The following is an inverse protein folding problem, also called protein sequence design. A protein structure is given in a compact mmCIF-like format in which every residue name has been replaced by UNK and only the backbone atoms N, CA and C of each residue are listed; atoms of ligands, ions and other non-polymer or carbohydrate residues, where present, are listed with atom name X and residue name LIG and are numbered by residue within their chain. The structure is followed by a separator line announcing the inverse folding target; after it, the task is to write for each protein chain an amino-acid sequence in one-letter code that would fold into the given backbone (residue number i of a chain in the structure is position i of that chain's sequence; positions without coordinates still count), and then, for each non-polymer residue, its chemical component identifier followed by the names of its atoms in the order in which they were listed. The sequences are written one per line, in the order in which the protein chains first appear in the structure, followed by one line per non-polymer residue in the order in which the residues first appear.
data_IF_600592586502
#
_entry.id   IF_600592586502
#
_cell.length_a   1.000
_cell.length_b   1.000
_cell.length_c   1.000
_cell.angle_alpha   90.00
_cell.angle_beta   90.00
_cell.angle_gamma   90.00
#
_symmetry.space_group_name_H-M   'P 1'
#
loop_
_entity.id
_entity.type
_entity.pdbx_description
1 polymer ?
#
# COMPACT_ATOMS: atom_id res chain seq x y z
N UNK A 1 16.70 -2.17 -8.41
CA UNK A 1 16.10 -0.42 -8.07
C UNK A 1 17.26 -0.85 -6.96
N UNK A 2 17.74 0.13 -6.38
CA UNK A 2 18.68 0.19 -5.12
C UNK A 2 17.66 1.38 -3.74
N UNK A 3 16.77 0.81 -3.02
CA UNK A 3 16.18 2.21 -2.61
C UNK A 3 16.67 2.08 -1.10
N UNK A 4 17.78 3.39 -0.71
CA UNK A 4 18.19 3.55 0.07
C UNK A 4 16.96 3.35 1.68
N UNK A 5 17.79 2.91 2.73
CA UNK A 5 16.57 2.89 4.02
C UNK A 5 16.45 4.56 4.48
N UNK A 6 17.35 5.71 4.08
CA UNK A 6 16.46 7.00 4.94
C UNK A 6 15.40 7.31 4.13
N UNK A 7 14.76 6.63 2.77
CA UNK A 7 13.34 7.20 1.85
C UNK A 7 12.57 5.94 2.37
N UNK A 8 12.61 4.77 2.37
CA UNK A 8 12.09 3.38 2.89
C UNK A 8 12.62 2.95 3.98
N UNK A 9 12.23 2.85 5.01
CA UNK A 9 12.72 2.32 6.22
C UNK A 9 13.02 1.13 5.88
N UNK A 10 13.99 0.11 6.62
CA UNK A 10 14.10 -1.31 6.42
C UNK A 10 14.54 -1.75 4.97
N UNK A 11 14.86 -0.99 4.01
CA UNK A 11 14.47 -1.39 2.34
C UNK A 11 16.06 -1.65 2.09
N UNK A 12 17.10 -1.37 3.25
CA UNK A 12 18.42 -0.88 2.43
C UNK A 12 18.94 -2.77 1.99
N UNK A 13 18.13 -4.06 2.88
CA UNK A 13 18.53 -5.33 2.97
C UNK A 13 17.22 -5.83 2.28
N UNK A 14 16.22 -5.17 1.66
CA UNK A 14 14.92 -6.09 2.18
C UNK A 14 14.87 -6.22 0.27
N UNK A 15 14.49 -7.82 0.13
CA UNK A 15 14.27 -8.46 -1.30
C UNK A 15 12.58 -8.68 -1.80
N UNK A 16 11.54 -7.91 -0.72
CA UNK A 16 10.15 -8.49 -0.89
C UNK A 16 9.96 -7.04 -1.51
N UNK A 17 8.48 -7.38 -1.86
CA UNK A 17 7.63 -5.83 -2.19
C UNK A 17 7.85 -5.04 -0.98
N UNK A 18 7.44 -3.12 -1.91
CA UNK A 18 7.72 -2.29 -1.01
C UNK A 18 6.71 -1.41 -1.91
N UNK A 19 6.08 -0.60 -1.13
CA UNK A 19 5.46 0.52 -1.50
C UNK A 19 6.33 1.92 -1.49
N UNK A 20 6.49 2.49 -2.85
CA UNK A 20 7.18 4.06 -2.88
C UNK A 20 6.11 4.76 -3.30
N UNK A 21 6.24 6.27 -2.56
CA UNK A 21 5.47 7.83 -2.90
C UNK A 21 5.88 8.36 -4.30
N UNK A 22 5.96 8.68 -5.19
CA UNK A 22 6.51 9.22 -6.29
C UNK A 22 5.57 10.45 -6.45
N UNK A 23 6.04 11.81 -6.42
CA UNK A 23 6.08 12.93 -7.19
C UNK A 23 6.64 13.63 -7.50
N UNK A 24 6.17 13.71 -9.54
CA UNK A 24 7.48 14.37 -9.94
C UNK A 24 8.33 13.77 -10.23
N UNK A 25 8.15 12.69 -10.74
CA UNK A 25 9.31 11.26 -10.83
C UNK A 25 10.14 10.73 -9.51
N UNK A 26 9.97 12.10 -8.33
CA UNK A 26 10.93 12.11 -7.50
C UNK A 26 10.94 10.72 -6.33
N UNK A 27 11.11 9.53 -5.58
CA UNK A 27 10.36 9.02 -4.73
C UNK A 27 10.59 9.93 -3.51
N UNK A 28 9.23 9.85 -2.66
CA UNK A 28 9.47 10.63 -1.24
C UNK A 28 9.48 9.98 -0.27
N UNK A 29 9.09 8.40 -0.36
CA UNK A 29 9.12 8.03 0.69
C UNK A 29 8.75 6.19 0.45
N UNK A 30 8.39 5.38 1.21
CA UNK A 30 7.55 4.52 1.08
C UNK A 30 7.71 3.65 2.35
N UNK A 31 7.39 2.12 2.50
CA UNK A 31 7.61 1.47 3.46
C UNK A 31 7.79 -0.21 2.60
N UNK A 32 8.33 -1.01 3.43
CA UNK A 32 8.66 -2.28 3.38
C UNK A 32 6.94 -2.72 3.30
N UNK A 33 6.16 -3.80 2.31
CA UNK A 33 5.22 -4.39 2.81
C UNK A 33 5.64 -5.88 3.48
N UNK A 34 4.71 -6.41 3.91
CA UNK A 34 5.00 -7.60 4.90
C UNK A 34 4.42 -8.53 4.06
N UNK A 35 4.47 -10.09 4.16
CA UNK A 35 4.01 -11.32 3.32
C UNK A 35 2.92 -11.06 2.94
N UNK A 36 2.03 -11.26 1.97
CA UNK A 36 1.18 -11.38 1.56
C UNK A 36 0.24 -9.75 1.99
N UNK A 37 0.77 -8.56 2.05
CA UNK A 37 0.58 -7.53 2.01
C UNK A 37 0.22 -7.01 0.55
N UNK A 38 -0.64 -6.27 0.05
CA UNK A 38 -0.75 -5.34 -0.86
C UNK A 38 -1.43 -4.05 -0.50
N UNK A 39 -1.18 -3.25 -1.51
CA UNK A 39 -2.03 -1.92 -1.03
C UNK A 39 -2.83 -1.61 -2.46
N UNK A 40 -4.05 -1.24 -2.30
CA UNK A 40 -5.08 -0.55 -3.37
C UNK A 40 -5.86 0.18 -2.99
N UNK A 41 -6.44 0.75 -4.27
CA UNK A 41 -7.30 1.50 -4.14
C UNK A 41 -8.99 1.17 -3.49
N UNK A 42 -9.83 1.99 -2.44
CA UNK A 42 -11.08 1.71 -2.50
C UNK A 42 -11.60 1.20 -3.24
N UNK A 43 -11.41 1.84 -4.45
CA UNK A 43 -12.57 1.47 -6.07
C UNK A 43 -12.19 0.26 -6.06
N UNK A 44 -10.42 0.12 -6.49
CA UNK A 44 -10.22 -1.14 -7.09
C UNK A 44 -10.84 -2.44 -5.99
N UNK A 45 -10.66 -2.16 -4.46
CA UNK A 45 -11.54 -3.04 -3.58
C UNK A 45 -12.30 -3.30 -3.66
N UNK A 46 -13.76 -2.16 -3.72
CA UNK A 46 -15.07 -2.42 -4.22
C UNK A 46 -15.38 -3.13 -5.43
N UNK A 47 -14.59 -3.18 -6.84
CA UNK A 47 -14.18 -3.86 -7.86
C UNK A 47 -14.72 -5.22 -7.56
N UNK A 48 -13.53 -5.55 -6.90
CA UNK A 48 -12.94 -6.91 -6.57
C UNK A 48 -13.98 -7.73 -6.03
N UNK A 49 -14.51 -7.27 -4.87
CA UNK A 49 -15.56 -7.46 -3.84
C UNK A 49 -16.93 -7.63 -5.30
N UNK A 50 -17.29 -7.06 -6.02
CA UNK A 50 -18.07 -7.48 -7.31
C UNK A 50 -17.91 -8.85 -8.00
N UNK A 51 -16.90 -8.89 -8.51
CA UNK A 51 -15.94 -9.52 -8.99
C UNK A 51 -16.30 -11.14 -8.21
N UNK A 52 -16.16 -11.13 -6.78
CA UNK A 52 -16.39 -12.50 -6.00
C UNK A 52 -17.71 -12.25 -5.64
N UNK A 53 -18.75 -11.70 -6.30
CA UNK A 53 -19.91 -11.78 -5.87
C UNK A 53 -20.58 -11.59 -4.49
N UNK A 54 -19.37 -10.68 -3.61
CA UNK A 54 -19.94 -10.23 -2.21
C UNK A 54 -20.19 -8.55 -2.19
N UNK A 55 -21.06 -8.33 -1.28
CA UNK A 55 -22.05 -7.54 -1.25
C UNK A 55 -20.82 -6.27 -1.08
N UNK A 56 -21.38 -5.21 -1.57
CA UNK A 56 -20.63 -3.66 -1.32
C UNK A 56 -20.76 -2.81 0.31
N UNK A 57 -19.61 -3.03 0.47
CA UNK A 57 -19.34 -2.71 1.87
C UNK A 57 -18.71 -1.06 2.06
N UNK A 58 -19.20 -0.29 2.89
CA UNK A 58 -18.46 1.05 3.55
C UNK A 58 -17.43 1.17 4.19
N UNK A 59 -16.13 1.41 2.96
CA UNK A 59 -14.89 1.37 4.23
C UNK A 59 -14.67 3.08 4.66
N UNK A 60 -15.75 3.51 5.29
CA UNK A 60 -15.84 4.82 5.95
C UNK A 60 -14.97 4.81 7.44
N UNK A 61 -13.58 4.96 7.93
CA UNK A 61 -13.37 5.31 9.01
C UNK A 61 -13.71 5.30 10.05
N UNK A 62 -14.26 4.75 10.73
CA UNK A 62 -14.74 5.92 12.12
C UNK A 62 -14.33 6.54 12.88
N UNK A 63 -14.05 7.60 13.40
CA UNK A 63 -12.88 8.22 14.06
C UNK A 63 -12.48 8.21 15.13
N UNK A 64 -12.14 7.26 15.56
CA UNK A 64 -12.47 6.41 17.08
C UNK A 64 -10.73 5.61 17.16
N UNK A 65 -9.85 5.34 15.91
CA UNK A 65 -8.97 5.20 16.15
C UNK A 65 -7.46 5.91 15.89
N UNK A 66 -7.24 6.84 17.04
CA UNK A 66 -6.54 7.64 17.11
C UNK A 66 -5.52 7.03 18.78
#
# INVERSE_FOLDING_TARGET
MHISDNLVPGAANHTGAVLVYVEQGCVLGGFVLMVDEFVTSISALEETRKLAGLTPTSFSRSQTDL
#
